data_IF_735553105426
#
_entry.id   IF_735553105426
#
_cell.length_a   1.000
_cell.length_b   1.000
_cell.length_c   1.000
_cell.angle_alpha   90.00
_cell.angle_beta   90.00
_cell.angle_gamma   90.00
#
_symmetry.space_group_name_H-M   'P 1'
#
loop_
_entity.id
_entity.type
_entity.pdbx_description
1 polymer ?
#
# COMPACT_ATOMS: atom_id res chain seq x y z
N UNK A 1 2.80 8.48 -13.46
CA UNK A 1 2.26 7.59 -13.89
C UNK A 1 0.78 7.84 -14.88
N UNK A 2 0.83 7.08 -15.86
CA UNK A 2 -0.26 7.36 -17.23
C UNK A 2 -1.46 7.12 -16.33
N UNK A 3 -2.63 7.17 -16.75
CA UNK A 3 -4.30 7.36 -16.51
C UNK A 3 -4.52 5.98 -16.53
N UNK A 4 -4.14 4.96 -17.92
CA UNK A 4 -4.43 3.32 -17.66
C UNK A 4 -3.40 2.70 -17.28
N UNK A 5 -2.38 3.18 -16.33
CA UNK A 5 -0.95 2.54 -14.69
C UNK A 5 -1.89 2.62 -14.01
N UNK A 6 -2.67 3.41 -13.64
CA UNK A 6 -3.38 4.62 -12.52
C UNK A 6 -4.67 3.29 -12.19
N UNK A 7 -5.45 3.32 -13.35
CA UNK A 7 -6.38 2.50 -13.64
C UNK A 7 -6.36 0.80 -13.17
N UNK A 8 -5.27 0.57 -13.84
CA UNK A 8 -4.61 -0.92 -13.55
C UNK A 8 -4.63 -1.34 -12.11
N UNK A 9 -3.30 -0.24 -11.92
CA UNK A 9 -2.78 -0.07 -10.79
C UNK A 9 -4.23 -0.26 -9.42
N UNK A 10 -5.28 0.64 -9.64
CA UNK A 10 -6.90 0.76 -8.66
C UNK A 10 -7.36 -0.65 -8.38
N UNK A 11 -7.77 -1.05 -9.90
CA UNK A 11 -8.10 -2.42 -10.13
C UNK A 11 -7.43 -3.53 -9.18
N UNK A 12 -5.87 -3.57 -9.43
CA UNK A 12 -5.62 -4.77 -8.57
C UNK A 12 -5.45 -4.71 -6.91
N UNK A 13 -5.38 -3.32 -6.37
CA UNK A 13 -5.51 -2.78 -5.30
C UNK A 13 -6.97 -3.61 -4.56
N UNK A 14 -7.78 -2.92 -5.35
CA UNK A 14 -9.52 -3.43 -5.22
C UNK A 14 -9.49 -4.84 -4.78
N UNK A 15 -9.05 -5.44 -5.74
CA UNK A 15 -9.06 -6.99 -6.25
C UNK A 15 -8.57 -7.96 -4.95
N UNK A 16 -7.01 -7.21 -4.95
CA UNK A 16 -6.32 -7.53 -3.56
C UNK A 16 -7.06 -7.54 -2.19
N UNK A 17 -7.38 -6.41 -1.99
CA UNK A 17 -8.44 -5.92 -0.76
C UNK A 17 -9.33 -6.81 -0.53
N UNK A 18 -10.71 -6.69 -1.43
CA UNK A 18 -11.18 -7.82 -1.37
C UNK A 18 -11.29 -9.64 -1.26
N UNK A 19 -9.81 -9.78 -1.78
CA UNK A 19 -9.86 -11.16 -1.60
C UNK A 19 -8.87 -11.51 -0.05
N UNK A 20 -8.18 -10.75 0.45
CA UNK A 20 -8.14 -10.30 1.90
C UNK A 20 -9.17 -10.45 2.94
N UNK A 21 -9.81 -9.40 2.24
CA UNK A 21 -11.28 -9.54 3.52
C UNK A 21 -12.53 -10.27 3.52
N UNK A 22 -12.35 -11.01 2.24
CA UNK A 22 -13.09 -12.49 2.05
C UNK A 22 -11.75 -13.58 2.47
N UNK A 23 -10.71 -13.74 2.89
CA UNK A 23 -9.99 -14.41 3.40
C UNK A 23 -9.64 -15.93 2.05
N UNK A 24 -9.57 -15.25 1.30
CA UNK A 24 -9.36 -16.02 0.16
C UNK A 24 -7.75 -16.00 0.12
N UNK A 25 -7.36 -14.71 0.41
CA UNK A 25 -5.60 -14.52 0.24
C UNK A 25 -5.84 -14.40 2.19
N UNK A 26 -4.50 -15.25 2.58
CA UNK A 26 -4.26 -15.18 4.22
C UNK A 26 -2.64 -15.65 4.48
N UNK A 27 -2.00 -14.16 5.45
CA UNK A 27 -1.12 -14.63 5.67
C UNK A 27 -0.95 -13.89 6.89
N UNK A 28 0.48 -14.08 7.64
CA UNK A 28 0.06 -13.44 9.00
C UNK A 28 -0.10 -11.89 9.58
N UNK A 29 -1.26 -11.69 9.95
CA UNK A 29 -1.65 -10.19 10.41
C UNK A 29 -3.16 -10.30 9.48
N UNK A 30 -3.34 -11.21 8.21
CA UNK A 30 -4.88 -10.90 7.53
C UNK A 30 -5.73 -10.26 8.07
N UNK A 31 -6.10 -11.16 8.89
CA UNK A 31 -7.37 -11.30 10.22
C UNK A 31 -7.40 -10.23 10.70
N UNK A 32 -6.86 -9.17 11.03
CA UNK A 32 -6.89 -7.82 11.43
C UNK A 32 -6.64 -6.66 10.04
N UNK A 33 -6.55 -7.05 8.86
CA UNK A 33 -6.37 -6.36 8.21
C UNK A 33 -7.84 -4.93 7.70
N UNK A 34 -7.19 -3.65 7.67
CA UNK A 34 -5.49 -2.89 7.03
C UNK A 34 -4.86 -3.50 8.45
N UNK A 35 -5.29 -3.60 9.64
CA UNK A 35 -4.68 -3.56 10.96
C UNK A 35 -3.31 -3.97 11.02
N UNK A 36 -2.01 -3.49 11.15
CA UNK A 36 -0.60 -4.23 11.48
C UNK A 36 -0.32 -5.02 10.55
N UNK A 37 -1.08 -5.22 9.38
CA UNK A 37 -0.58 -6.36 8.23
C UNK A 37 0.15 -5.46 6.78
N UNK A 38 0.62 -3.95 7.18
CA UNK A 38 1.37 -2.80 6.15
C UNK A 38 1.94 -3.88 5.34
N UNK A 39 3.08 -4.29 6.36
CA UNK A 39 4.25 -4.98 5.51
C UNK A 39 4.09 -6.08 4.50
N UNK A 40 3.68 -7.12 5.13
CA UNK A 40 2.94 -8.44 4.51
C UNK A 40 1.57 -8.20 3.00
N UNK A 41 1.00 -7.21 3.46
CA UNK A 41 0.03 -6.91 2.57
C UNK A 41 1.32 -6.06 0.93
N UNK A 42 1.85 -5.19 1.55
CA UNK A 42 2.76 -4.42 0.72
C UNK A 42 3.68 -5.25 -0.30
N UNK A 43 3.77 -6.29 0.41
CA UNK A 43 4.67 -7.57 -0.46
C UNK A 43 3.90 -8.10 -1.35
N UNK A 44 3.03 -8.90 -1.24
CA UNK A 44 1.33 -9.36 -1.98
C UNK A 44 1.32 -7.91 -3.08
N UNK A 45 0.53 -7.32 -2.67
CA UNK A 45 0.95 -5.88 -3.75
C UNK A 45 2.24 -5.64 -4.77
N UNK A 46 3.42 -5.63 -4.32
CA UNK A 46 4.59 -6.10 -5.14
C UNK A 46 4.40 -6.71 -5.85
N UNK A 47 4.19 -7.94 -5.68
CA UNK A 47 4.44 -9.45 -6.75
C UNK A 47 3.19 -9.30 -7.25
N UNK A 48 2.04 -8.87 -7.40
CA UNK A 48 0.81 -8.77 -8.29
C UNK A 48 1.29 -7.44 -9.48
N UNK A 49 1.97 -6.72 -8.98
CA UNK A 49 2.45 -5.38 -9.65
C UNK A 49 3.22 -5.96 -10.57
N UNK A 50 4.12 -6.69 -10.38
CA UNK A 50 5.26 -7.00 -10.86
C UNK A 50 4.64 -8.67 -11.88
N UNK A 51 3.69 -9.36 -11.77
CA UNK A 51 3.15 -10.03 -12.54
C UNK A 51 2.44 -9.50 -13.18
N UNK A 52 1.98 -8.19 -13.48
CA UNK A 52 1.23 -7.28 -14.30
C UNK A 52 1.73 -6.32 -15.16
N UNK A 53 3.78 -6.88 -15.01
CA UNK A 53 4.40 -6.21 -16.27
C UNK A 53 4.78 -4.85 -15.57
N UNK A 54 4.37 -4.25 -14.05
CA UNK A 54 5.10 -3.05 -13.15
C UNK A 54 6.27 -3.23 -12.98
N UNK A 55 7.20 -2.35 -13.48
CA UNK A 55 8.80 -2.71 -13.19
C UNK A 55 9.16 -1.50 -12.34
N UNK A 56 10.48 -1.25 -11.76
CA UNK A 56 11.06 -0.52 -11.01
C UNK A 56 10.17 0.70 -9.86
N UNK A 57 9.75 -0.80 -8.69
CA UNK A 57 8.49 -0.43 -7.90
C UNK A 57 9.42 -0.28 -6.80
N UNK A 58 9.86 0.73 -6.24
CA UNK A 58 10.05 0.76 -4.94
C UNK A 58 8.99 0.64 -3.89
N UNK A 59 9.85 0.12 -2.20
CA UNK A 59 9.55 -0.29 -1.68
C UNK A 59 9.73 0.19 -0.41
N UNK A 60 9.13 1.41 0.10
CA UNK A 60 9.52 1.78 1.65
C UNK A 60 8.52 0.60 3.04
N UNK A 61 9.93 0.11 3.40
CA UNK A 61 9.38 -0.69 4.00
C UNK A 61 10.12 -0.17 5.92
N UNK A 62 8.77 -0.63 7.00
CA UNK A 62 9.48 -0.21 8.27
C UNK A 62 9.83 0.90 8.48
N UNK A 63 8.72 2.14 7.87
CA UNK A 63 9.49 3.56 7.90
C UNK A 63 8.53 3.48 9.30
N UNK A 64 8.91 4.60 9.74
CA UNK A 64 8.69 4.60 11.60
C UNK A 64 8.28 6.65 11.75
N UNK A 65 7.02 6.43 12.55
CA UNK A 65 6.57 7.74 12.95
C UNK A 65 6.08 7.53 14.03
N UNK A 66 6.09 8.69 15.76
CA UNK A 66 5.66 8.22 16.47
C UNK A 66 5.49 6.73 17.36
N UNK A 67 6.50 5.97 17.10
CA UNK A 67 6.56 4.51 17.67
C UNK A 67 5.76 3.26 16.32
N UNK A 68 5.21 4.34 15.30
CA UNK A 68 4.45 3.54 14.44
C UNK A 68 5.48 2.81 13.42
N UNK A 69 5.23 1.94 13.09
CA UNK A 69 5.79 1.40 11.86
C UNK A 69 4.86 1.56 10.81
N UNK A 70 5.11 1.69 9.39
CA UNK A 70 4.31 1.77 8.14
C UNK A 70 5.03 1.43 7.21
N UNK A 71 4.02 0.67 5.82
CA UNK A 71 5.13 0.41 4.75
C UNK A 71 3.89 0.18 3.70
N UNK A 72 4.52 0.58 2.59
CA UNK A 72 4.17 1.17 1.10
C UNK A 72 4.78 1.45 0.30
N UNK A 73 4.31 0.51 -1.44
CA UNK A 73 5.04 1.07 -2.82
C UNK A 73 5.32 2.32 -3.17
N UNK A 74 6.31 3.01 -3.80
CA UNK A 74 6.23 3.75 -4.65
C UNK A 74 6.88 3.70 -6.29
N UNK A 75 5.59 4.15 -7.42
CA UNK A 75 6.01 3.86 -8.37
C UNK A 75 5.62 5.20 -9.25
N UNK A 76 6.41 5.52 -10.10
CA UNK A 76 6.56 6.61 -11.27
C UNK A 76 6.52 8.20 -9.71
N UNK A 77 6.93 8.37 -8.92
CA UNK A 77 6.37 9.31 -7.82
C UNK A 77 5.06 9.52 -7.68
N UNK A 78 4.43 7.92 -7.37
CA UNK A 78 3.17 7.95 -6.74
C UNK A 78 3.31 6.37 -5.66
N UNK A 79 2.63 6.92 -4.54
CA UNK A 79 2.36 6.18 -3.70
C UNK A 79 1.38 5.60 -3.92
N UNK A 80 1.55 4.27 -3.48
CA UNK A 80 0.31 3.08 -3.62
C UNK A 80 0.81 2.25 -2.23
N UNK A 81 -0.11 2.51 -1.10
CA UNK A 81 -0.86 1.95 -0.07
C UNK A 81 -2.05 1.30 0.08
N UNK A 82 -1.82 -0.32 0.20
CA UNK A 82 -3.35 -0.85 0.48
C UNK A 82 -3.55 -0.82 1.97
N UNK A 83 -3.31 0.04 2.45
CA UNK A 83 -3.16 -0.12 4.03
C UNK A 83 -3.47 1.44 5.02
N UNK A 84 -3.42 2.45 4.46
CA UNK A 84 -3.26 3.48 4.50
C UNK A 84 -4.76 3.96 5.86
N UNK A 85 -5.98 2.84 5.62
CA UNK A 85 -6.92 3.40 6.28
C UNK A 85 -6.77 2.29 7.65
N UNK A 86 -5.87 2.08 7.69
CA UNK A 86 -5.36 1.57 9.57
C UNK A 86 -5.12 2.38 10.24
N UNK A 87 -4.91 3.63 10.31
CA UNK A 87 -4.74 4.99 10.72
C UNK A 87 -6.22 5.80 10.81
N UNK A 88 -6.44 6.16 12.14
CA UNK A 88 -7.92 6.66 12.37
C UNK A 88 -7.90 7.60 11.97
N UNK A 89 -7.13 8.71 11.67
CA UNK A 89 -6.76 10.30 10.81
C UNK A 89 -7.26 9.99 9.22
N UNK A 90 -7.53 9.33 8.44
CA UNK A 90 -7.19 8.84 7.03
C UNK A 90 -9.14 8.25 7.21
N UNK A 91 -10.01 9.55 6.56
CA UNK A 91 -11.54 8.79 6.23
C UNK A 91 -11.46 8.23 4.98
N UNK A 92 -10.29 8.07 4.05
CA UNK A 92 -10.99 7.86 2.62
C UNK A 92 -9.71 6.57 2.75
N UNK A 93 -10.37 5.58 2.02
CA UNK A 93 -9.30 4.61 0.63
C UNK A 93 -8.12 4.89 0.21
N UNK A 94 -7.74 6.14 0.41
CA UNK A 94 -7.11 6.49 -0.91
C UNK A 94 -5.89 5.70 -1.59
N UNK A 95 -5.58 4.54 -2.01
CA UNK A 95 -4.84 3.86 -2.43
C UNK A 95 -3.56 4.52 -3.53
N UNK A 96 -3.58 5.63 -3.80
CA UNK A 96 -2.33 6.10 -5.12
C UNK A 96 -2.62 7.37 -4.89
N UNK A 97 -1.49 8.25 -4.16
CA UNK A 97 -1.39 9.35 -3.92
C UNK A 97 0.32 9.56 -5.05
N UNK A 98 0.25 11.23 -5.57
CA UNK A 98 1.59 11.81 -5.76
C UNK A 98 2.27 12.21 -4.55
N UNK A 99 3.57 11.43 -4.63
CA UNK A 99 4.72 11.22 -3.16
C UNK A 99 4.17 12.55 -2.58
N UNK A 100 4.99 13.51 -3.25
CA UNK A 100 4.99 15.21 -2.78
C UNK A 100 3.73 15.84 -2.26
N UNK A 101 2.64 15.17 -2.35
CA UNK A 101 1.31 15.44 -2.32
C UNK A 101 1.16 14.96 -0.86
N UNK A 102 1.49 13.98 -0.18
CA UNK A 102 1.41 13.11 0.97
C UNK A 102 1.91 13.34 2.01
N UNK A 103 1.13 14.68 2.56
CA UNK A 103 1.89 15.37 4.35
C UNK A 103 1.54 14.01 5.25
N UNK A 104 0.85 12.71 5.08
CA UNK A 104 0.89 11.67 5.99
C UNK A 104 2.05 10.50 5.31
N UNK A 105 2.67 10.98 4.46
CA UNK A 105 3.74 9.57 4.36
C UNK A 105 4.88 10.17 4.46
N UNK A 106 4.94 11.99 4.37
CA UNK A 106 6.28 12.80 4.45
C UNK A 106 6.73 12.46 6.58
N UNK A 107 5.99 12.42 6.86
CA UNK A 107 5.98 12.30 8.22
C UNK A 107 6.57 10.97 9.01
N UNK A 108 6.80 9.74 7.86
CA UNK A 108 7.45 8.62 8.23
C UNK A 108 8.81 8.72 7.82
N UNK A 109 10.13 8.10 8.63
CA UNK A 109 11.90 8.22 8.23
C UNK A 109 11.87 6.92 8.30
N UNK A 110 12.70 5.93 7.52
CA UNK A 110 13.64 5.03 7.82
C UNK A 110 14.32 5.79 9.21
N UNK A 111 14.38 4.87 9.84
CA UNK A 111 15.61 4.38 11.03
C UNK A 111 16.83 3.38 10.84
#
# INVERSE_FOLDING_TARGET
MNKKEKQIIKNIIICLREEILNKKIQFTGSENFPLGCCGNASNILLDRLKANGFKQIEQKVNMWFNNQSHSWLIYKEHIIDITIDQFESIEYQCFIFEEKKSLFHQKFQQI
#
